data_IF_876067399914
#
_entry.id   IF_876067399914
#
_cell.length_a   1.000
_cell.length_b   1.000
_cell.length_c   1.000
_cell.angle_alpha   90.00
_cell.angle_beta   90.00
_cell.angle_gamma   90.00
#
_symmetry.space_group_name_H-M   'P 1'
#
loop_
_entity.id
_entity.type
_entity.pdbx_description
1 polymer ?
#
# COMPACT_ATOMS: atom_id res chain seq x y z
N UNK A 1 23.13 -2.06 17.84
CA UNK A 1 23.38 -2.94 17.27
C UNK A 1 21.12 -3.08 16.56
N UNK A 2 20.99 -2.03 16.92
CA UNK A 2 19.70 -1.61 15.98
C UNK A 2 19.36 -1.05 14.56
N UNK A 3 20.52 -0.11 14.08
CA UNK A 3 20.77 0.15 12.58
C UNK A 3 20.94 -0.72 12.10
N UNK A 4 21.86 -2.13 12.08
CA UNK A 4 22.02 -3.17 11.28
C UNK A 4 20.53 -4.06 11.12
N UNK A 5 19.74 -3.86 12.23
CA UNK A 5 18.30 -4.48 12.08
C UNK A 5 17.64 -3.88 10.69
N UNK A 6 17.70 -2.75 11.48
CA UNK A 6 16.89 -1.46 10.40
C UNK A 6 17.14 -1.23 8.57
N UNK A 7 18.34 -1.41 8.36
CA UNK A 7 19.25 -1.38 7.36
C UNK A 7 18.91 -2.75 7.03
N UNK A 8 19.00 -3.78 7.32
CA UNK A 8 18.57 -5.53 6.93
C UNK A 8 17.61 -5.75 6.38
N UNK A 9 16.42 -4.61 7.21
CA UNK A 9 14.80 -4.86 6.97
C UNK A 9 14.39 -3.86 5.60
N UNK A 10 14.84 -2.85 5.70
CA UNK A 10 15.20 -1.97 4.31
C UNK A 10 15.60 -2.25 3.18
N UNK A 11 16.56 -3.49 3.47
CA UNK A 11 16.92 -4.00 2.11
C UNK A 11 16.32 -5.41 2.11
N UNK A 12 15.74 -6.29 2.88
CA UNK A 12 14.09 -6.94 2.70
C UNK A 12 13.13 -6.03 2.02
N UNK A 13 12.58 -5.29 2.31
CA UNK A 13 11.75 -4.59 2.07
C UNK A 13 11.99 -3.75 0.54
N UNK A 14 13.34 -3.47 -0.11
CA UNK A 14 13.68 -3.62 -1.35
C UNK A 14 13.70 -4.50 -2.09
N UNK A 15 13.97 -5.53 -1.77
CA UNK A 15 14.12 -6.78 -2.22
C UNK A 15 12.96 -7.54 -2.76
N UNK A 16 11.83 -7.27 -1.77
CA UNK A 16 10.62 -7.96 -1.53
C UNK A 16 9.72 -6.86 -2.81
N UNK A 17 10.20 -5.63 -2.92
CA UNK A 17 9.56 -4.77 -3.76
C UNK A 17 9.89 -4.66 -5.60
N UNK A 18 10.96 -6.09 -6.06
CA UNK A 18 11.00 -6.39 -7.02
C UNK A 18 10.17 -8.04 -7.51
N UNK A 19 9.29 -8.40 -6.61
CA UNK A 19 8.50 -9.82 -6.53
C UNK A 19 6.97 -9.91 -5.88
N UNK A 20 6.57 -8.45 -6.12
CA UNK A 20 5.34 -8.36 -5.68
C UNK A 20 4.40 -8.50 -6.59
N UNK A 21 3.34 -9.87 -6.25
CA UNK A 21 2.74 -10.85 -6.99
C UNK A 21 1.45 -9.85 -6.43
N UNK A 22 0.38 -10.51 -7.52
CA UNK A 22 -1.17 -10.17 -7.30
C UNK A 22 -1.73 -10.81 -6.07
N UNK A 23 -1.15 -11.93 -5.63
CA UNK A 23 -1.78 -12.57 -3.95
C UNK A 23 -1.33 -11.56 -3.21
N UNK A 24 -0.01 -10.95 -2.91
CA UNK A 24 0.46 -10.08 -1.86
C UNK A 24 -0.07 -8.82 -1.82
N UNK A 25 -0.55 -8.51 -3.38
CA UNK A 25 -1.79 -7.19 -3.08
C UNK A 25 -3.07 -7.37 -2.28
N UNK A 26 -3.55 -8.72 -3.25
CA UNK A 26 -4.80 -8.88 -2.75
C UNK A 26 -4.80 -9.02 -1.09
N UNK A 27 -3.92 -9.90 -0.62
CA UNK A 27 -3.61 -10.05 0.86
C UNK A 27 -3.69 -9.05 1.53
N UNK A 28 -2.94 -7.76 1.05
CA UNK A 28 -2.16 -5.99 1.32
C UNK A 28 -3.90 -5.74 1.49
N UNK A 29 -4.76 -5.19 0.46
CA UNK A 29 -5.98 -4.98 0.09
C UNK A 29 -7.28 -5.50 1.18
N UNK A 30 -6.79 -6.68 1.34
CA UNK A 30 -8.14 -7.25 2.30
C UNK A 30 -7.39 -6.93 3.41
N UNK A 31 -6.52 -6.91 4.06
CA UNK A 31 -5.64 -6.18 5.46
C UNK A 31 -6.12 -4.76 5.49
N UNK A 32 -5.62 -3.68 4.23
CA UNK A 32 -6.12 -2.44 4.69
C UNK A 32 -7.67 -2.16 4.49
N UNK A 33 -8.64 -3.48 4.13
CA UNK A 33 -10.32 -2.99 3.75
C UNK A 33 -11.01 -3.19 5.46
N UNK A 34 -10.33 -3.51 6.47
CA UNK A 34 -10.49 -3.65 8.05
C UNK A 34 -10.03 -2.08 8.42
N UNK A 35 -9.80 -1.24 7.59
CA UNK A 35 -10.02 -0.22 8.23
C UNK A 35 -10.59 1.06 7.34
N UNK A 36 -11.18 1.92 8.30
CA UNK A 36 -12.52 2.74 8.17
C UNK A 36 -12.27 3.59 6.75
N UNK A 37 -11.25 4.04 7.10
CA UNK A 37 -9.75 5.71 5.97
C UNK A 37 -9.96 4.41 4.09
N UNK A 38 -9.54 3.23 4.39
CA UNK A 38 -9.39 2.56 2.78
C UNK A 38 -10.84 1.73 2.79
N UNK A 39 -11.76 1.95 3.60
CA UNK A 39 -12.90 1.62 3.34
C UNK A 39 -13.90 2.80 2.40
N UNK A 40 -13.62 4.13 2.44
CA UNK A 40 -14.00 5.44 1.81
C UNK A 40 -13.61 5.47 0.61
N UNK A 41 -12.18 4.86 0.51
CA UNK A 41 -11.45 5.21 -0.55
C UNK A 41 -12.03 3.85 -1.83
N UNK A 42 -12.37 2.51 -1.08
CA UNK A 42 -13.28 1.69 -1.81
C UNK A 42 -14.54 2.09 -2.32
N UNK A 43 -14.87 3.24 -1.55
CA UNK A 43 -16.67 3.66 -2.20
C UNK A 43 -16.47 4.70 -2.94
N UNK A 44 -15.74 5.68 -2.90
CA UNK A 44 -15.30 6.95 -3.83
C UNK A 44 -14.62 6.66 -5.04
N UNK A 45 -15.50 6.93 -5.59
CA UNK A 45 -14.82 6.97 -7.23
C UNK A 45 -13.63 8.35 -7.02
N UNK A 46 -12.77 8.59 -7.49
CA UNK A 46 -12.05 7.73 -8.62
C UNK A 46 -11.14 7.21 -8.38
N UNK A 47 -11.18 7.37 -6.35
CA UNK A 47 -9.79 6.24 -5.65
C UNK A 47 -10.70 4.56 -6.07
N UNK A 48 -11.21 4.13 -6.21
CA UNK A 48 -11.79 3.02 -6.70
C UNK A 48 -10.99 2.45 -7.77
N UNK A 49 -11.66 3.01 -8.63
CA UNK A 49 -10.80 2.87 -10.02
C UNK A 49 -9.28 2.18 -9.97
N UNK A 50 -8.71 3.70 -9.52
CA UNK A 50 -7.21 3.57 -9.35
C UNK A 50 -6.54 2.55 -8.38
N UNK A 51 -7.13 1.99 -7.42
CA UNK A 51 -7.37 0.74 -6.30
C UNK A 51 -7.63 -0.35 -7.12
N UNK A 52 -8.22 -0.37 -8.50
CA UNK A 52 -8.58 -1.62 -9.17
C UNK A 52 -7.83 -1.62 -10.49
N UNK A 53 -7.22 -0.56 -11.20
CA UNK A 53 -6.72 -0.73 -12.65
C UNK A 53 -5.46 -0.37 -12.37
N UNK A 54 -4.34 0.79 -11.61
CA UNK A 54 -3.70 1.90 -11.82
C UNK A 54 -2.73 0.63 -10.74
N UNK A 55 -1.88 0.51 -11.80
CA UNK A 55 -0.79 -0.44 -11.82
C UNK A 55 0.75 0.31 -10.48
N UNK A 56 0.47 1.38 -10.59
CA UNK A 56 1.92 2.24 -9.53
C UNK A 56 1.06 1.87 -8.02
N UNK A 57 -0.16 2.28 -8.30
CA UNK A 57 -1.36 2.49 -7.06
C UNK A 57 -1.09 0.45 -6.23
N UNK A 58 -1.31 -0.26 -7.03
CA UNK A 58 -1.88 -1.41 -6.76
C UNK A 58 -0.34 -1.87 -6.43
N UNK A 59 0.98 -1.84 -6.81
CA UNK A 59 2.29 -2.45 -7.00
C UNK A 59 2.98 -1.35 -5.21
N UNK A 60 1.85 -0.08 -5.04
CA UNK A 60 2.83 0.51 -3.39
C UNK A 60 1.98 0.07 -2.95
N UNK A 61 0.46 -1.08 -3.04
CA UNK A 61 -0.02 -1.42 -1.77
C UNK A 61 1.00 -2.73 -1.42
N UNK A 62 1.01 -4.17 -2.60
CA UNK A 62 1.65 -4.78 -2.25
C UNK A 62 3.27 -4.98 -1.74
N UNK A 63 3.75 -3.67 -1.98
CA UNK A 63 4.88 -3.28 -1.45
C UNK A 63 4.74 -3.46 0.10
N UNK A 64 3.72 -3.15 0.70
CA UNK A 64 3.60 -3.01 2.10
C UNK A 64 3.96 -4.77 2.62
N UNK A 65 4.35 -4.12 3.77
CA UNK A 65 4.76 -5.53 4.58
C UNK A 65 3.55 -6.18 5.28
N UNK A 66 3.28 -7.14 5.02
CA UNK A 66 1.87 -8.20 4.66
C UNK A 66 2.12 -8.26 6.54
N UNK A 67 3.07 -8.92 6.99
CA UNK A 67 3.34 -9.64 8.28
C UNK A 67 3.13 -8.87 9.03
N UNK A 68 3.74 -7.14 8.84
CA UNK A 68 3.50 -6.13 9.53
C UNK A 68 2.21 -5.76 9.84
N UNK A 69 1.46 -5.40 8.19
CA UNK A 69 0.03 -5.11 8.44
C UNK A 69 -0.72 -5.88 9.04
N UNK A 70 -0.65 -7.47 8.71
CA UNK A 70 -1.61 -8.05 9.74
C UNK A 70 -1.83 -8.22 11.24
N UNK A 71 -0.18 -7.59 11.95
CA UNK A 71 0.03 -7.41 13.12
C UNK A 71 -0.99 -5.94 13.34
N UNK A 72 -0.98 -4.66 12.31
CA UNK A 72 -1.43 -4.06 13.05
C UNK A 72 -1.65 -2.56 11.95
N UNK A 73 -3.07 -3.68 11.53
CA UNK A 73 -3.78 -2.79 10.06
C UNK A 73 -3.84 -1.31 10.47
N UNK A 74 -3.91 -0.91 11.49
CA UNK A 74 -4.69 0.73 11.61
C UNK A 74 -3.13 1.31 11.67
N UNK A 75 -1.84 1.02 11.47
CA UNK A 75 -1.07 1.83 11.79
C UNK A 75 -1.55 2.81 10.37
N UNK A 76 -1.11 4.57 10.93
CA UNK A 76 -1.36 5.64 10.42
C UNK A 76 -0.53 5.79 9.25
N UNK A 77 0.70 5.32 9.11
CA UNK A 77 1.63 5.03 8.26
C UNK A 77 1.39 4.72 6.94
N UNK A 78 0.31 3.50 7.00
CA UNK A 78 0.03 2.73 5.72
C UNK A 78 -1.12 3.87 5.13
N UNK A 79 -1.91 4.54 5.95
CA UNK A 79 -2.65 5.20 5.64
C UNK A 79 -2.26 7.07 4.43
N UNK A 80 -1.06 7.07 4.79
CA UNK A 80 -0.22 8.20 4.42
C UNK A 80 0.33 7.36 2.93
N UNK A 81 0.88 6.41 2.95
CA UNK A 81 1.47 5.64 1.94
C UNK A 81 0.14 5.15 1.03
N UNK A 82 -0.43 5.12 0.96
CA UNK A 82 -1.87 4.67 0.44
C UNK A 82 -2.36 5.67 -0.16
N UNK A 83 -2.87 7.12 0.46
CA UNK A 83 -3.58 8.51 -0.06
C UNK A 83 -2.59 8.84 -1.18
N UNK A 84 -1.02 8.83 -0.23
CA UNK A 84 -0.30 9.91 -1.29
C UNK A 84 0.15 8.61 -2.76
N UNK A 85 -0.43 7.72 -3.28
CA UNK A 85 0.30 6.77 -4.36
C UNK A 85 -1.59 7.35 -4.83
N UNK A 86 -2.99 7.60 -4.43
CA UNK A 86 -3.75 7.73 -5.15
C UNK A 86 -3.97 9.16 -5.18
N UNK A 87 -3.28 9.87 -4.67
CA UNK A 87 -3.32 11.51 -4.84
C UNK A 87 -2.08 11.82 -5.90
N UNK A 88 -1.23 11.21 -5.75
CA UNK A 88 -0.37 11.39 -7.30
C UNK A 88 -0.98 11.33 -8.51
N UNK A 89 -2.05 10.47 -8.96
CA UNK A 89 -2.51 9.80 -10.16
C UNK A 89 -3.84 10.60 -10.50
N UNK A 90 -4.33 11.33 -9.57
CA UNK A 90 -5.71 12.38 -9.48
C UNK A 90 -4.77 13.60 -10.06
N UNK A 91 -3.83 14.27 -9.30
CA UNK A 91 -3.69 15.49 -9.60
C UNK A 91 -2.96 15.61 -11.19
N UNK A 92 -2.38 14.10 -11.51
CA UNK A 92 -2.02 14.31 -12.95
C UNK A 92 -3.00 13.69 -13.94
N UNK A 93 -3.85 13.51 -13.39
CA UNK A 93 -5.46 13.22 -14.55
C UNK A 93 -6.10 14.99 -14.60
N UNK A 94 -5.70 15.56 -14.02
CA UNK A 94 -6.34 17.27 -14.09
C UNK A 94 -5.35 18.23 -14.37
N UNK A 95 -4.18 17.90 -15.00
CA UNK A 95 -3.24 18.57 -15.85
C UNK A 95 -3.07 18.25 -17.10
#
# INVERSE_FOLDING_TARGET
MVLLIDAYNLILSYAYAYNVSEDDIQANMEQLRKNDWFQQYVRCEPYRQLLISDKDVRLRIGKLNNKRLAKNPHKESYQHIVAKALQKKIIVSDA
#
